data_IF_669186700579
#
_entry.id   IF_669186700579
#
_cell.length_a   1.000
_cell.length_b   1.000
_cell.length_c   1.000
_cell.angle_alpha   90.00
_cell.angle_beta   90.00
_cell.angle_gamma   90.00
#
_symmetry.space_group_name_H-M   'P 1'
#
loop_
_entity.id
_entity.type
_entity.pdbx_description
1 polymer ?
#
# COMPACT_ATOMS: atom_id res chain seq x y z
N UNK A 1 46.63 -16.65 54.14
CA UNK A 1 45.04 -16.75 53.73
C UNK A 1 45.27 -15.17 53.15
N UNK A 2 44.36 -15.02 52.22
CA UNK A 2 43.70 -13.84 51.03
C UNK A 2 43.98 -12.35 51.60
N UNK A 3 45.56 -12.14 50.76
CA UNK A 3 45.22 -11.02 50.09
C UNK A 3 43.71 -10.12 49.19
N UNK A 4 42.87 -9.29 49.54
CA UNK A 4 42.38 -8.57 48.27
C UNK A 4 42.78 -7.09 48.42
N UNK A 5 43.37 -6.83 46.92
CA UNK A 5 43.50 -5.55 46.35
C UNK A 5 41.78 -5.12 45.84
N UNK A 6 41.95 -3.87 46.38
CA UNK A 6 40.94 -3.11 45.48
C UNK A 6 41.25 -2.44 44.28
N UNK A 7 40.62 -2.74 42.81
CA UNK A 7 41.50 -2.24 41.71
C UNK A 7 40.69 -0.75 41.61
N UNK A 8 41.68 -0.35 40.38
CA UNK A 8 41.11 0.74 39.50
C UNK A 8 39.58 0.59 39.08
N UNK A 9 38.78 1.83 38.52
CA UNK A 9 37.86 2.05 37.94
C UNK A 9 37.21 3.40 37.70
N UNK A 10 38.44 3.96 36.23
CA UNK A 10 37.46 4.73 35.31
C UNK A 10 38.26 4.30 34.29
N UNK A 11 37.71 3.60 33.45
CA UNK A 11 36.94 3.81 31.89
C UNK A 11 36.10 4.90 31.59
N UNK A 12 36.54 5.53 30.83
CA UNK A 12 35.73 6.13 29.61
C UNK A 12 34.77 5.39 28.98
N UNK A 13 32.97 5.93 29.48
CA UNK A 13 31.81 5.50 28.63
C UNK A 13 31.99 6.43 27.51
N UNK A 14 32.36 6.10 26.71
CA UNK A 14 32.11 7.24 25.66
C UNK A 14 31.14 6.40 24.60
N UNK A 15 29.90 6.90 24.79
CA UNK A 15 28.26 6.45 24.54
C UNK A 15 28.84 6.17 22.59
N UNK A 16 28.11 5.13 21.94
CA UNK A 16 28.50 5.26 21.07
C UNK A 16 27.07 5.61 20.64
N UNK A 17 26.95 6.56 20.35
CA UNK A 17 25.68 7.64 18.87
C UNK A 17 25.43 6.63 18.16
N UNK A 18 24.94 5.53 17.95
CA UNK A 18 24.54 5.04 16.46
C UNK A 18 23.01 5.35 16.33
N UNK A 19 23.27 7.05 15.86
CA UNK A 19 22.20 6.76 14.92
C UNK A 19 22.25 6.09 14.04
N UNK A 20 21.65 5.28 13.59
CA UNK A 20 21.37 4.00 12.75
C UNK A 20 19.83 4.72 12.48
N UNK A 21 19.47 5.90 11.85
CA UNK A 21 18.45 6.46 11.28
C UNK A 21 17.99 5.35 9.97
N UNK A 22 16.67 4.54 10.88
CA UNK A 22 16.17 2.83 10.11
C UNK A 22 16.15 3.79 8.70
N UNK A 23 17.76 2.93 7.84
CA UNK A 23 17.46 2.86 6.37
C UNK A 23 16.43 1.62 6.00
N UNK A 24 15.46 1.20 7.41
CA UNK A 24 14.61 0.15 6.99
C UNK A 24 13.38 0.54 7.04
N UNK A 25 13.14 2.02 7.17
CA UNK A 25 12.55 3.45 6.36
C UNK A 25 11.72 3.73 5.56
N UNK A 26 13.14 4.13 4.81
CA UNK A 26 13.12 4.78 3.57
C UNK A 26 12.43 4.41 2.14
N UNK A 27 11.61 4.48 1.67
CA UNK A 27 10.96 3.98 0.67
C UNK A 27 12.36 4.57 -0.53
N UNK A 28 12.17 3.92 -1.52
CA UNK A 28 13.49 3.87 -3.08
C UNK A 28 12.45 4.18 -4.06
N UNK A 29 11.54 3.14 -4.34
CA UNK A 29 10.88 3.48 -5.47
C UNK A 29 8.67 3.02 -4.87
N UNK A 30 8.14 3.87 -6.18
CA UNK A 30 6.72 3.79 -6.27
C UNK A 30 6.54 3.20 -6.79
N UNK A 31 4.96 2.56 -6.71
CA UNK A 31 4.28 1.80 -7.76
C UNK A 31 2.95 2.38 -7.47
N UNK A 32 2.74 3.00 -8.45
CA UNK A 32 0.85 3.29 -8.68
C UNK A 32 0.05 2.40 -9.28
N UNK A 33 -1.10 1.64 -8.86
CA UNK A 33 -1.17 0.23 -8.97
C UNK A 33 -2.97 0.78 -9.46
N UNK A 34 -3.93 1.08 -10.73
CA UNK A 34 -5.01 1.52 -10.98
C UNK A 34 -5.93 0.68 -10.42
N UNK A 35 -7.46 0.47 -10.61
CA UNK A 35 -8.07 -0.15 -10.09
C UNK A 35 -8.79 -0.85 -11.37
N UNK A 36 -9.90 -1.58 -11.61
CA UNK A 36 -10.09 -2.31 -12.85
C UNK A 36 -11.41 -1.40 -13.87
N UNK A 37 -10.40 -0.97 -15.20
CA UNK A 37 -11.08 -0.47 -16.33
C UNK A 37 -10.59 1.10 -16.19
N UNK A 38 -9.82 1.29 -14.88
CA UNK A 38 -9.70 2.94 -14.68
C UNK A 38 -8.68 3.13 -16.35
N UNK A 39 -8.56 4.18 -16.40
CA UNK A 39 -7.53 4.99 -17.09
C UNK A 39 -6.53 5.27 -16.95
N UNK A 40 -5.28 4.65 -16.49
CA UNK A 40 -4.10 5.47 -15.93
C UNK A 40 -3.38 6.48 -15.27
N UNK A 41 -4.81 7.21 -16.74
CA UNK A 41 -4.47 9.31 -16.38
C UNK A 41 -5.25 9.52 -14.74
N UNK A 42 -5.92 8.59 -14.27
CA UNK A 42 -6.08 9.31 -12.96
C UNK A 42 -5.60 9.29 -11.75
N UNK A 43 -3.87 8.11 -12.39
CA UNK A 43 -3.05 8.51 -11.12
C UNK A 43 -2.01 9.43 -12.06
N UNK A 44 -2.45 10.38 -12.32
CA UNK A 44 -1.43 11.52 -13.01
C UNK A 44 -1.06 12.14 -11.40
N UNK A 45 -1.91 12.72 -10.87
CA UNK A 45 -2.16 14.10 -10.37
C UNK A 45 -1.12 13.35 -9.08
N UNK A 46 -1.42 12.16 -8.95
CA UNK A 46 -0.05 11.44 -7.56
C UNK A 46 1.10 11.23 -8.01
N UNK A 47 1.18 10.76 -9.26
CA UNK A 47 2.48 10.73 -10.35
C UNK A 47 3.38 11.90 -10.10
N UNK A 48 3.01 12.88 -10.52
CA UNK A 48 3.35 13.99 -10.53
C UNK A 48 3.98 14.41 -9.21
N UNK A 49 3.48 14.31 -8.33
CA UNK A 49 3.39 15.08 -7.07
C UNK A 49 4.31 14.01 -6.17
N UNK A 50 4.01 12.57 -6.26
CA UNK A 50 5.01 11.80 -5.81
C UNK A 50 6.78 11.72 -6.34
N UNK A 51 6.72 12.20 -7.96
CA UNK A 51 7.85 12.19 -8.22
C UNK A 51 8.61 13.22 -7.63
N UNK A 52 8.16 14.25 -7.10
CA UNK A 52 9.03 15.29 -6.40
C UNK A 52 9.96 14.98 -4.97
N UNK A 53 9.75 13.43 -4.64
CA UNK A 53 10.40 13.09 -3.86
C UNK A 53 11.09 11.84 -4.12
N UNK A 54 10.75 11.28 -5.45
CA UNK A 54 11.61 9.90 -6.03
C UNK A 54 11.63 10.26 -6.98
N UNK A 55 12.66 9.51 -7.33
CA UNK A 55 12.76 9.41 -8.87
C UNK A 55 12.10 8.22 -9.59
N UNK A 56 11.94 7.26 -8.85
CA UNK A 56 11.76 5.96 -9.31
C UNK A 56 9.64 6.16 -9.12
N UNK A 57 9.03 6.66 -9.58
CA UNK A 57 7.78 6.43 -9.72
C UNK A 57 7.01 5.75 -10.85
N UNK A 58 6.88 4.67 -11.14
CA UNK A 58 6.11 4.04 -11.98
C UNK A 58 4.10 4.02 -11.91
N UNK A 59 3.92 4.12 -13.19
CA UNK A 59 1.94 3.39 -13.19
C UNK A 59 2.20 2.06 -13.26
N UNK A 60 1.06 1.27 -12.68
CA UNK A 60 2.04 -0.11 -12.95
C UNK A 60 0.60 -0.54 -14.59
N UNK A 61 1.37 -1.33 -15.24
CA UNK A 61 1.07 -1.32 -16.54
C UNK A 61 0.35 -2.88 -16.56
N UNK A 62 -0.42 -3.08 -15.87
CA UNK A 62 -1.46 -4.31 -16.17
C UNK A 62 -2.11 -4.21 -17.42
N UNK A 63 -2.31 -5.63 -18.13
CA UNK A 63 -3.16 -5.59 -19.41
C UNK A 63 -4.03 -5.53 -19.38
N UNK A 64 -5.32 -5.32 -20.35
CA UNK A 64 -6.32 -4.72 -20.12
C UNK A 64 -7.25 -5.82 -19.55
N UNK A 65 -8.10 -5.36 -18.65
CA UNK A 65 -9.33 -6.42 -18.65
C UNK A 65 -9.23 -8.09 -19.46
N UNK A 66 -9.89 -8.41 -18.81
CA UNK A 66 -10.59 -9.95 -19.61
C UNK A 66 -9.53 -11.41 -19.44
N UNK A 67 -8.22 -11.72 -18.69
CA UNK A 67 -7.40 -13.19 -18.98
C UNK A 67 -6.64 -13.55 -18.31
N UNK A 68 -6.00 -12.60 -17.22
CA UNK A 68 -5.13 -13.82 -16.27
C UNK A 68 -4.95 -12.50 -14.93
N UNK A 69 -6.08 -12.50 -13.53
CA UNK A 69 -5.75 -11.89 -12.38
C UNK A 69 -4.59 -12.40 -12.25
N UNK A 70 -4.76 -13.64 -11.88
CA UNK A 70 -3.47 -14.33 -11.64
C UNK A 70 -1.79 -14.36 -11.98
N UNK A 71 -2.10 -13.54 -13.75
CA UNK A 71 -0.61 -13.48 -14.62
C UNK A 71 -0.37 -12.23 -13.81
N UNK A 72 -1.02 -10.97 -13.18
CA UNK A 72 -1.15 -9.91 -13.08
C UNK A 72 -0.46 -9.71 -11.28
N UNK A 73 -0.99 -10.71 -10.60
CA UNK A 73 -0.82 -10.82 -8.82
C UNK A 73 0.81 -11.54 -9.30
N UNK A 74 0.95 -12.67 -10.32
CA UNK A 74 2.30 -13.21 -10.32
C UNK A 74 3.38 -12.34 -10.88
N UNK A 75 3.32 -11.10 -11.52
CA UNK A 75 4.02 -9.82 -11.82
C UNK A 75 4.41 -9.07 -11.04
N UNK A 76 3.67 -8.39 -10.26
CA UNK A 76 3.53 -7.31 -9.18
C UNK A 76 4.46 -8.39 -8.50
N UNK A 77 4.06 -9.80 -7.55
CA UNK A 77 4.80 -10.84 -6.87
C UNK A 77 6.48 -10.57 -7.11
N UNK A 78 6.64 -10.66 -8.54
CA UNK A 78 8.16 -10.87 -9.06
C UNK A 78 8.67 -9.24 -8.44
N UNK A 79 7.77 -8.63 -9.05
CA UNK A 79 8.42 -7.12 -9.09
C UNK A 79 8.50 -6.55 -7.59
N UNK A 80 8.18 -7.37 -6.54
CA UNK A 80 7.81 -7.16 -5.42
C UNK A 80 8.76 -8.06 -4.51
N UNK A 81 9.15 -9.10 -4.79
CA UNK A 81 10.30 -10.04 -4.48
C UNK A 81 11.33 -9.32 -3.59
N UNK A 82 11.84 -9.56 -2.69
CA UNK A 82 13.56 -9.47 -2.12
C UNK A 82 14.79 -9.94 -3.21
N UNK A 83 15.23 -8.86 -3.78
CA UNK A 83 16.55 -9.30 -5.00
C UNK A 83 17.37 -8.77 -4.49
N UNK A 84 17.76 -9.14 -3.01
CA UNK A 84 18.93 -8.31 -1.89
C UNK A 84 19.76 -7.57 -2.58
N UNK A 85 18.86 -6.51 -3.21
CA UNK A 85 19.60 -4.74 -3.32
C UNK A 85 19.35 -4.27 -2.29
N UNK A 86 18.14 -4.62 -1.34
CA UNK A 86 17.88 -3.74 -0.17
C UNK A 86 16.84 -2.20 -0.23
N UNK A 87 16.29 -2.35 -1.99
CA UNK A 87 15.41 -1.55 -2.73
C UNK A 87 14.17 -2.13 -1.86
N UNK A 88 13.32 -0.38 -1.35
CA UNK A 88 12.16 -0.56 -0.45
C UNK A 88 11.27 0.07 -1.31
N UNK A 89 9.82 -1.11 -1.58
CA UNK A 89 9.02 -0.19 -2.25
C UNK A 89 7.42 0.73 -1.80
N UNK A 90 7.47 1.24 -1.92
CA UNK A 90 5.77 2.22 -1.54
C UNK A 90 4.78 1.80 -2.83
N UNK A 91 3.68 0.90 -2.02
CA UNK A 91 2.73 0.66 -3.35
C UNK A 91 1.34 1.56 -2.79
N UNK A 92 0.75 2.48 -4.23
CA UNK A 92 -0.47 3.47 -3.69
C UNK A 92 -1.27 2.85 -4.43
N UNK A 93 -2.70 2.04 -4.16
CA UNK A 93 -3.56 1.62 -5.14
C UNK A 93 -4.83 2.50 -5.03
N UNK A 94 -5.80 1.87 -6.04
CA UNK A 94 -7.01 2.71 -6.22
C UNK A 94 -8.03 1.25 -6.50
N UNK A 95 -8.84 1.35 -5.83
CA UNK A 95 -10.37 0.39 -6.40
C UNK A 95 -9.69 -1.15 -6.07
N UNK A 96 -9.77 -2.05 -7.18
CA UNK A 96 -9.19 -3.32 -7.29
C UNK A 96 -8.11 -3.34 -7.34
N UNK A 97 -6.89 -2.34 -7.71
CA UNK A 97 -5.99 -2.34 -7.72
C UNK A 97 -4.96 -3.14 -6.22
N UNK A 98 -6.18 -2.59 -5.36
CA UNK A 98 -5.40 -2.84 -3.85
C UNK A 98 -5.60 -4.53 -3.69
N UNK A 99 -6.74 -5.07 -4.12
CA UNK A 99 -7.27 -6.59 -3.93
C UNK A 99 -5.82 -7.30 -4.62
N UNK A 100 -5.24 -6.79 -5.72
CA UNK A 100 -4.07 -7.33 -6.70
C UNK A 100 -3.08 -7.22 -5.98
N UNK A 101 -2.52 -6.30 -5.04
CA UNK A 101 -1.64 -5.77 -4.59
C UNK A 101 -1.52 -6.86 -3.20
N UNK A 102 -2.75 -6.81 -2.26
CA UNK A 102 -2.66 -7.67 -1.49
C UNK A 102 -2.63 -8.93 -1.57
N UNK A 103 -2.96 -9.63 -2.90
CA UNK A 103 -2.63 -10.91 -3.24
C UNK A 103 -1.31 -11.28 -3.97
N UNK A 104 -0.32 -10.35 -3.99
CA UNK A 104 0.89 -10.53 -4.82
C UNK A 104 1.79 -10.60 -3.37
N UNK A 105 1.10 -9.77 -2.46
CA UNK A 105 2.20 -9.28 -1.11
C UNK A 105 1.70 -10.72 -0.31
N UNK A 106 0.62 -11.46 0.25
CA UNK A 106 0.49 -12.74 0.20
C UNK A 106 0.98 -13.98 -0.30
N UNK A 107 1.47 -13.34 -1.63
CA UNK A 107 2.32 -14.95 -2.17
C UNK A 107 3.37 -14.70 -1.72
N UNK A 108 4.17 -13.89 -1.52
CA UNK A 108 5.79 -13.33 -1.59
C UNK A 108 5.85 -13.51 -0.06
N UNK A 109 6.39 -14.25 0.39
CA UNK A 109 6.75 -14.78 1.68
C UNK A 109 7.97 -13.58 2.05
N UNK A 110 8.92 -13.20 1.28
CA UNK A 110 9.87 -12.62 1.59
C UNK A 110 9.63 -10.68 -0.01
N UNK A 111 8.76 -9.75 0.55
CA UNK A 111 8.69 -9.01 -0.14
C UNK A 111 9.63 -7.23 0.02
N UNK A 112 9.90 -6.82 -0.66
CA UNK A 112 10.24 -5.51 -0.61
C UNK A 112 9.44 -4.18 -0.18
N UNK A 113 8.25 -4.26 -0.08
CA UNK A 113 7.08 -3.53 0.19
C UNK A 113 7.03 -3.21 1.21
N UNK A 114 7.66 -1.75 1.69
CA UNK A 114 7.73 -0.85 2.78
C UNK A 114 6.50 -0.37 3.08
N UNK A 115 5.06 -0.10 2.45
CA UNK A 115 4.07 0.81 2.84
C UNK A 115 3.42 0.40 1.68
N UNK A 116 2.07 0.32 2.34
CA UNK A 116 0.95 0.07 1.58
C UNK A 116 0.11 1.28 1.33
N UNK A 117 -0.61 1.97 0.70
CA UNK A 117 -1.38 2.85 0.58
C UNK A 117 -2.82 2.51 -0.30
N UNK A 118 -3.89 2.01 0.34
CA UNK A 118 -4.65 1.81 -0.64
C UNK A 118 -6.37 2.37 -0.43
N UNK A 119 -6.56 3.18 -1.77
CA UNK A 119 -7.44 4.24 -1.68
C UNK A 119 -9.04 3.90 -2.67
N UNK A 120 -9.88 4.11 -2.04
CA UNK A 120 -10.59 3.15 -2.15
C UNK A 120 -11.00 1.81 -2.07
N UNK A 121 -10.10 1.19 -1.52
CA UNK A 121 -10.03 -0.76 -1.79
C UNK A 121 -11.32 -1.13 -2.04
N UNK A 122 -11.20 -2.45 -2.67
CA UNK A 122 -11.94 -3.44 -2.76
C UNK A 122 -11.96 -4.38 -1.96
N UNK A 123 -12.55 -4.28 -0.37
CA UNK A 123 -12.72 -5.13 0.42
C UNK A 123 -13.71 -5.60 0.81
N UNK A 124 -14.81 -5.23 0.58
CA UNK A 124 -16.70 -5.67 0.74
C UNK A 124 -16.66 -5.28 -0.34
N UNK A 125 -18.15 -6.33 -0.71
CA UNK A 125 -19.36 -5.80 -1.69
C UNK A 125 -19.82 -4.80 -1.64
N UNK A 126 -19.74 -3.80 -2.83
CA UNK A 126 -20.65 -2.71 -2.44
C UNK A 126 -22.22 -2.38 -3.70
N UNK A 127 -22.71 -1.86 -3.65
CA UNK A 127 -23.95 -1.66 -4.95
C UNK A 127 -23.51 -2.24 -6.41
N UNK A 128 -22.12 -1.85 -6.94
CA UNK A 128 -21.72 -2.16 -8.23
C UNK A 128 -21.84 -3.79 -8.52
N UNK A 129 -21.97 -4.78 -7.86
CA UNK A 129 -22.49 -6.17 -8.30
C UNK A 129 -23.98 -6.26 -8.65
N UNK A 130 -24.58 -5.40 -7.99
CA UNK A 130 -26.03 -5.77 -7.99
C UNK A 130 -26.24 -5.10 -9.50
N UNK A 131 -25.38 -3.96 -10.47
CA UNK A 131 -25.58 -3.42 -11.34
C UNK A 131 -24.92 -4.12 -12.67
N UNK A 132 -23.86 -5.01 -12.31
CA UNK A 132 -23.31 -5.76 -13.41
C UNK A 132 -23.98 -7.11 -13.72
N UNK A 133 -24.40 -7.32 -12.45
CA UNK A 133 -25.24 -8.85 -13.11
C UNK A 133 -26.71 -8.44 -14.20
N UNK A 134 -26.82 -7.31 -14.12
CA UNK A 134 -27.65 -7.21 -15.43
C UNK A 134 -26.78 -6.88 -16.78
N UNK A 135 -25.55 -6.93 -16.68
CA UNK A 135 -25.19 -6.31 -18.01
C UNK A 135 -24.05 -7.87 -18.51
N UNK A 136 -24.35 -8.34 -18.04
CA UNK A 136 -23.56 -9.94 -18.35
C UNK A 136 -22.73 -10.58 -17.34
N UNK A 137 -23.62 -11.96 -16.31
CA UNK A 137 -22.78 -12.42 -15.18
C UNK A 137 -21.46 -13.32 -15.53
N UNK A 138 -20.61 -13.28 -14.08
CA UNK A 138 -19.85 -14.23 -13.66
C UNK A 138 -18.83 -14.26 -15.24
N UNK A 139 -18.45 -13.97 -16.15
CA UNK A 139 -17.97 -14.13 -16.63
C UNK A 139 -16.49 -13.77 -17.05
N UNK A 140 -16.20 -12.64 -16.35
CA UNK A 140 -15.01 -11.76 -15.92
C UNK A 140 -14.39 -12.20 -14.45
N UNK A 141 -13.46 -12.56 -14.16
CA UNK A 141 -13.22 -13.10 -13.00
C UNK A 141 -13.26 -12.04 -11.98
N UNK A 142 -12.72 -11.16 -11.91
CA UNK A 142 -12.29 -9.54 -11.12
C UNK A 142 -13.90 -9.25 -10.83
N UNK A 143 -15.13 -9.41 -11.89
CA UNK A 143 -16.26 -9.17 -11.08
C UNK A 143 -16.68 -9.98 -9.95
N UNK A 144 -16.46 -11.79 -9.97
CA UNK A 144 -16.98 -12.30 -9.26
C UNK A 144 -16.08 -12.40 -7.92
N UNK A 145 -14.97 -11.68 -8.07
CA UNK A 145 -13.92 -11.21 -6.90
C UNK A 145 -15.24 -10.01 -6.22
N UNK A 146 -15.04 -8.87 -7.12
CA UNK A 146 -15.93 -7.61 -6.28
C UNK A 146 -16.97 -7.83 -5.81
N UNK A 147 -17.87 -8.97 -6.24
CA UNK A 147 -19.25 -9.48 -6.03
C UNK A 147 -19.47 -10.36 -4.70
N UNK A 148 -18.24 -11.23 -4.27
CA UNK A 148 -17.90 -11.77 -3.15
C UNK A 148 -17.11 -11.01 -2.08
N UNK A 149 -18.03 -11.03 -0.88
CA UNK A 149 -17.05 -10.19 -0.05
C UNK A 149 -16.01 -10.86 0.59
N UNK A 150 -16.31 -12.01 0.84
CA UNK A 150 -15.35 -13.58 1.48
C UNK A 150 -13.65 -13.55 0.61
N UNK A 151 -14.03 -13.70 -1.35
CA UNK A 151 -13.21 -13.55 -1.88
C UNK A 151 -12.23 -11.56 -2.12
N UNK A 152 -13.02 -11.00 -1.73
CA UNK A 152 -12.89 -9.35 -1.64
C UNK A 152 -11.93 -8.99 -0.25
N UNK A 153 -12.26 -10.24 0.52
CA UNK A 153 -11.59 -9.58 1.68
C UNK A 153 -10.48 -10.60 2.15
N UNK A 154 -10.46 -11.44 1.01
CA UNK A 154 -8.83 -12.22 0.85
C UNK A 154 -7.61 -11.79 1.12
N UNK A 155 -6.67 -12.23 2.03
CA UNK A 155 -5.10 -11.67 2.55
C UNK A 155 -5.46 -10.51 2.37
N UNK A 156 -6.61 -9.86 3.56
CA UNK A 156 -6.69 -8.49 4.01
C UNK A 156 -5.85 -8.00 5.05
N UNK A 157 -5.10 -8.92 5.66
CA UNK A 157 -3.90 -8.95 6.60
C UNK A 157 -2.74 -9.42 5.84
N UNK A 158 -2.14 -9.08 4.35
CA UNK A 158 -1.11 -9.44 3.59
C UNK A 158 -0.25 -9.56 4.19
N UNK A 159 0.30 -8.75 5.08
CA UNK A 159 1.72 -9.06 5.87
C UNK A 159 1.31 -8.61 7.15
N UNK A 160 1.57 -8.60 8.56
CA UNK A 160 1.33 -8.19 10.14
C UNK A 160 2.44 -7.34 10.36
N UNK A 161 2.99 -7.17 9.64
CA UNK A 161 4.62 -6.21 9.51
C UNK A 161 4.53 -5.25 9.22
N UNK A 162 3.76 -5.21 7.71
CA UNK A 162 3.64 -3.89 6.92
C UNK A 162 2.63 -3.05 7.39
N UNK A 163 3.33 -1.76 7.32
CA UNK A 163 2.92 -0.66 7.40
C UNK A 163 2.12 -0.12 6.01
N UNK A 164 0.68 0.49 6.72
CA UNK A 164 -0.39 0.14 5.73
C UNK A 164 -1.55 1.33 6.10
N UNK A 165 -2.04 2.10 4.95
CA UNK A 165 -2.82 3.10 5.11
C UNK A 165 -4.49 2.43 4.20
N UNK A 166 -4.88 3.22 4.67
CA UNK A 166 -6.68 2.80 3.95
C UNK A 166 -7.37 4.42 3.74
N UNK A 167 -7.59 4.96 2.38
CA UNK A 167 -8.46 6.00 2.73
C UNK A 167 -9.80 5.62 1.92
N UNK A 168 -10.77 5.83 2.71
CA UNK A 168 -12.35 5.48 2.01
C UNK A 168 -12.69 6.98 1.69
N UNK A 169 -13.47 6.37 0.01
CA UNK A 169 -14.52 7.81 -0.13
C UNK A 169 -15.37 7.75 0.23
N UNK A 170 -16.40 8.88 1.34
CA UNK A 170 -17.79 8.76 1.60
C UNK A 170 -18.66 8.14 0.43
N UNK A 171 -18.81 9.00 -0.34
CA UNK A 171 -19.46 9.18 -1.50
C UNK A 171 -19.41 8.00 -2.20
N UNK A 172 -19.14 6.47 -1.93
CA UNK A 172 -18.70 5.64 -2.68
C UNK A 172 -19.76 4.23 -3.15
N UNK A 173 -20.50 4.01 -4.25
CA UNK A 173 -21.84 3.30 -4.51
C UNK A 173 -21.31 2.28 -4.82
N UNK A 174 -19.56 2.41 -5.28
CA UNK A 174 -18.78 1.10 -5.31
C UNK A 174 -18.04 0.08 -4.58
N UNK A 175 -17.65 0.46 -3.84
CA UNK A 175 -17.38 -0.15 -2.60
C UNK A 175 -17.87 -0.22 -1.07
N UNK A 176 -18.17 -0.76 -0.30
CA UNK A 176 -18.49 -0.64 1.52
C UNK A 176 -17.32 -0.73 2.29
N UNK A 177 -17.79 0.68 2.93
CA UNK A 177 -16.97 0.42 4.05
C UNK A 177 -16.34 -0.72 5.16
N UNK A 178 -15.15 -1.32 5.23
CA UNK A 178 -15.14 -2.33 6.33
C UNK A 178 -14.57 -1.74 7.75
N UNK A 179 -15.00 -1.99 8.64
CA UNK A 179 -14.12 -1.86 9.81
C UNK A 179 -12.93 -2.84 10.19
N UNK A 180 -11.54 -1.87 9.72
CA UNK A 180 -10.24 -2.71 9.81
C UNK A 180 -9.26 -2.41 11.49
N UNK A 181 -10.21 -2.25 12.50
CA UNK A 181 -9.11 -1.45 13.56
C UNK A 181 -9.09 -3.08 13.97
N UNK A 182 -9.44 -4.04 13.89
CA UNK A 182 -8.78 -5.02 14.27
C UNK A 182 -7.81 -5.47 13.56
N UNK A 183 -6.77 -4.90 12.54
CA UNK A 183 -6.20 -5.23 12.01
C UNK A 183 -4.34 -4.24 12.74
N UNK A 184 -3.18 -4.59 12.91
CA UNK A 184 -2.26 -4.07 13.43
C UNK A 184 -1.74 -3.03 12.55
N UNK A 185 -0.89 -2.21 12.94
CA UNK A 185 -0.11 -0.88 12.23
C UNK A 185 -0.77 -0.36 11.04
N UNK A 186 -2.67 -0.11 11.03
CA UNK A 186 -3.26 0.41 9.98
C UNK A 186 -3.47 1.70 10.33
N UNK A 187 -3.49 2.89 9.66
CA UNK A 187 -4.00 4.26 9.50
C UNK A 187 -5.60 3.79 8.32
N UNK A 188 -6.46 4.21 9.37
CA UNK A 188 -7.62 4.55 8.58
C UNK A 188 -7.88 5.52 8.27
N UNK A 189 -8.26 6.07 7.19
CA UNK A 189 -8.75 7.23 7.07
C UNK A 189 -10.28 7.63 6.18
N UNK A 190 -10.91 8.71 6.25
CA UNK A 190 -12.25 8.59 5.49
C UNK A 190 -12.44 10.29 4.67
N UNK A 191 -12.80 10.12 3.50
CA UNK A 191 -12.61 11.62 2.84
C UNK A 191 -13.66 11.93 1.69
N UNK A 192 -14.60 12.98 2.10
CA UNK A 192 -15.62 13.78 1.46
C UNK A 192 -15.25 13.79 -0.26
N UNK A 193 -15.45 12.41 -1.35
CA UNK A 193 -15.01 12.18 -2.73
C UNK A 193 -15.73 11.02 -2.99
N UNK A 194 -16.42 11.23 -4.19
CA UNK A 194 -16.73 9.84 -4.67
C UNK A 194 -15.42 8.95 -5.16
N UNK A 195 -15.74 7.49 -5.75
CA UNK A 195 -14.95 6.80 -5.58
C UNK A 195 -14.10 6.60 -6.99
N UNK A 196 -14.30 7.73 -7.93
CA UNK A 196 -12.90 7.80 -9.06
C UNK A 196 -12.56 9.21 -8.74
N UNK A 197 -13.21 10.28 -7.73
CA UNK A 197 -12.52 11.07 -8.06
C UNK A 197 -11.46 11.46 -6.69
N UNK A 198 -11.73 10.75 -5.22
CA UNK A 198 -10.84 10.01 -4.52
C UNK A 198 -9.19 10.31 -5.02
N UNK A 199 -8.77 9.50 -5.88
CA UNK A 199 -7.89 9.08 -6.16
C UNK A 199 -6.74 11.14 -6.76
N UNK A 200 -7.59 11.81 -6.94
CA UNK A 200 -7.49 12.84 -7.23
C UNK A 200 -7.26 14.14 -6.59
N UNK A 201 -7.54 14.20 -5.30
CA UNK A 201 -7.89 14.85 -4.49
C UNK A 201 -6.48 15.36 -3.50
N UNK A 202 -6.09 16.81 -4.05
CA UNK A 202 -4.76 17.18 -3.11
C UNK A 202 -4.98 16.83 -1.64
N UNK A 203 -5.65 17.06 -0.67
CA UNK A 203 -5.63 16.38 0.61
C UNK A 203 -5.47 15.31 0.70
N UNK A 204 -5.84 13.68 -0.36
CA UNK A 204 -5.82 12.45 -0.31
C UNK A 204 -4.16 12.64 -0.58
N UNK A 205 -3.64 12.93 -2.03
CA UNK A 205 -2.27 13.19 -1.99
C UNK A 205 -1.36 13.50 -1.39
N UNK A 206 -2.16 14.63 -0.37
CA UNK A 206 -1.01 14.91 0.43
C UNK A 206 -0.63 14.32 1.81
N UNK A 207 -1.57 13.24 1.99
CA UNK A 207 -1.88 12.34 3.31
C UNK A 207 -1.07 11.21 2.68
N UNK A 208 -1.14 10.66 1.62
CA UNK A 208 -0.16 9.80 0.90
C UNK A 208 1.14 10.23 1.07
N UNK A 209 1.37 11.25 0.82
CA UNK A 209 2.74 12.08 1.08
C UNK A 209 3.27 12.05 2.40
N UNK A 210 2.52 12.05 3.34
CA UNK A 210 3.04 12.43 4.34
C UNK A 210 3.09 10.91 4.94
N UNK A 211 2.19 9.67 4.98
CA UNK A 211 2.50 8.63 5.18
C UNK A 211 3.55 7.79 4.58
N UNK A 212 4.32 8.05 3.34
CA UNK A 212 5.47 7.52 2.42
C UNK A 212 6.38 7.98 2.89
N UNK A 213 6.49 9.57 3.44
CA UNK A 213 7.98 10.64 3.49
C UNK A 213 7.62 11.04 4.96
N UNK A 214 6.78 10.77 6.12
CA UNK A 214 6.59 11.83 7.03
C UNK A 214 7.78 12.22 7.74
N UNK A 215 8.70 10.91 7.38
CA UNK A 215 10.32 10.98 8.43
C UNK A 215 11.58 11.88 7.68
N UNK A 216 11.10 12.07 6.48
CA UNK A 216 11.78 13.15 5.79
C UNK A 216 11.45 14.60 5.49
N UNK A 217 10.26 14.61 5.14
CA UNK A 217 9.68 15.78 5.24
C UNK A 217 9.97 16.77 5.95
N UNK A 218 10.68 18.17 5.91
CA UNK A 218 11.22 19.11 6.79
C UNK A 218 10.17 19.29 7.28
N UNK A 219 10.32 19.40 8.66
CA UNK A 219 9.09 20.38 9.68
C UNK A 219 9.09 22.02 8.45
N UNK A 220 8.08 21.58 8.27
CA UNK A 220 7.61 23.06 7.96
C UNK A 220 7.54 23.60 8.95
N UNK A 221 8.45 25.02 9.33
CA UNK A 221 8.79 26.07 10.30
C UNK A 221 7.64 27.81 9.64
#
# INVERSE_FOLDING_TARGET
>A
MHSIPLAHGRTDGSLPSHDDGDVRSRIDRIVLIPGLMEPRTLMLPMWFRLRRFRKHVSIWQDHYVFRNTESSISRLAELISDKSDGERIGIVTHSFGDWIARQAIAKTQNHNVGGLVSIAPVIGCGFIPKIMHCLGGDLIPEIAIIANAEKAMASLQCDPKLKRMVIWAQIDLGVRQVDLSHLPDIDVRCVPATHMSVVMQPNVISTVEQFLFGDELPTRQ
#
